data_IF_617264544023
#
_entry.id   IF_617264544023
#
_cell.length_a   1.000
_cell.length_b   1.000
_cell.length_c   1.000
_cell.angle_alpha   90.00
_cell.angle_beta   90.00
_cell.angle_gamma   90.00
#
_symmetry.space_group_name_H-M   'P 1'
#
loop_
_entity.id
_entity.type
_entity.pdbx_description
1 polymer ?
#
# COMPACT_ATOMS: atom_id res chain seq x y z
N UNK A 1 7.76 29.90 16.47
CA UNK A 1 7.52 28.84 15.49
C UNK A 1 6.50 28.34 15.97
N UNK A 2 5.09 28.24 14.94
CA UNK A 2 4.03 27.34 15.52
C UNK A 2 4.21 26.04 14.60
N UNK A 3 3.64 25.38 15.70
CA UNK A 3 3.64 23.92 15.43
C UNK A 3 1.94 23.45 15.36
N UNK A 4 1.70 23.03 14.44
CA UNK A 4 -0.06 22.53 13.59
C UNK A 4 0.47 20.68 14.04
N UNK A 5 -0.91 19.83 14.25
CA UNK A 5 -1.39 18.81 14.07
C UNK A 5 -1.98 18.92 12.96
N UNK A 6 -1.97 18.24 12.11
CA UNK A 6 -3.11 18.17 10.73
C UNK A 6 -3.55 16.11 10.38
N UNK A 7 -4.47 16.02 10.61
CA UNK A 7 -5.01 14.16 10.70
C UNK A 7 -5.62 14.32 8.97
N UNK A 8 -5.38 13.39 8.29
CA UNK A 8 -6.32 13.17 7.25
C UNK A 8 -6.56 11.65 7.21
N UNK A 9 -7.91 11.09 6.48
CA UNK A 9 -8.23 9.87 6.07
C UNK A 9 -7.70 10.25 4.62
N UNK A 10 -7.36 8.48 4.76
CA UNK A 10 -7.03 8.57 3.33
C UNK A 10 -7.83 7.12 2.62
N UNK A 11 -8.50 6.72 1.36
CA UNK A 11 -9.00 6.27 1.10
C UNK A 11 -8.70 5.88 -0.20
N UNK A 12 -8.10 4.21 -0.55
CA UNK A 12 -7.34 4.21 -1.71
C UNK A 12 -8.21 2.79 -2.31
N UNK A 13 -8.87 2.49 -3.13
CA UNK A 13 -9.02 1.31 -4.08
C UNK A 13 -8.40 1.21 -5.21
N UNK A 14 -7.91 -0.39 -5.05
CA UNK A 14 -6.81 -0.83 -5.70
C UNK A 14 -7.35 -2.28 -6.34
N UNK A 15 -6.70 -2.66 -7.20
CA UNK A 15 -7.02 -4.11 -8.21
C UNK A 15 -5.84 -4.72 -8.13
N UNK A 16 -5.73 -6.04 -7.78
CA UNK A 16 -4.26 -6.93 -7.73
C UNK A 16 -4.58 -8.23 -8.38
N UNK A 17 -3.86 -8.32 -9.40
CA UNK A 17 -3.62 -9.73 -10.55
C UNK A 17 -3.43 -11.10 -9.14
N UNK A 18 -4.15 -12.04 -9.86
CA UNK A 18 -3.55 -13.08 -8.82
C UNK A 18 -2.19 -13.40 -8.55
N UNK A 19 -1.80 -13.00 -9.45
CA UNK A 19 0.13 -13.57 -9.50
C UNK A 19 0.62 -12.65 -7.67
N UNK A 20 -0.26 -11.39 -7.57
CA UNK A 20 0.63 -10.51 -6.91
C UNK A 20 0.31 -11.03 -5.60
N UNK A 21 -0.90 -12.12 -5.45
CA UNK A 21 -1.20 -12.74 -4.38
C UNK A 21 -0.70 -14.03 -4.70
N UNK A 22 -0.35 -14.88 -5.13
CA UNK A 22 -0.06 -16.27 -5.53
C UNK A 22 1.13 -16.85 -4.82
N UNK A 23 2.26 -15.04 -5.04
CA UNK A 23 3.76 -15.39 -4.79
C UNK A 23 3.88 -15.32 -3.43
N UNK A 24 3.10 -14.68 -2.81
CA UNK A 24 3.16 -14.27 -1.22
C UNK A 24 2.48 -15.96 -0.40
N UNK A 25 3.78 -17.11 -0.34
CA UNK A 25 3.93 -18.12 -0.07
C UNK A 25 4.82 -18.11 1.25
N UNK A 26 4.92 -19.22 2.53
CA UNK A 26 5.62 -19.36 3.72
C UNK A 26 7.16 -18.77 3.26
N UNK A 27 7.52 -19.00 1.88
CA UNK A 27 8.81 -18.30 1.91
C UNK A 27 9.66 -17.41 1.94
N UNK A 28 8.36 -16.60 1.22
CA UNK A 28 8.24 -15.20 0.84
C UNK A 28 8.12 -14.81 2.26
N UNK A 29 7.18 -15.30 3.33
CA UNK A 29 6.71 -14.07 4.43
C UNK A 29 8.09 -14.31 5.18
N UNK A 30 8.49 -15.58 5.20
CA UNK A 30 10.14 -15.43 6.02
C UNK A 30 11.07 -14.12 5.66
N UNK A 31 10.93 -14.38 4.61
CA UNK A 31 11.97 -13.23 4.10
C UNK A 31 11.69 -11.91 3.51
N UNK A 32 10.33 -11.82 3.75
CA UNK A 32 9.88 -10.27 3.80
C UNK A 32 9.23 -9.27 4.53
N UNK A 33 7.76 -9.98 4.40
CA UNK A 33 7.03 -9.40 5.29
C UNK A 33 6.08 -10.43 6.06
N UNK A 34 5.36 -10.70 7.20
CA UNK A 34 4.36 -11.43 7.92
C UNK A 34 2.82 -11.06 7.00
N UNK A 35 2.59 -11.41 5.71
CA UNK A 35 1.19 -11.00 5.16
C UNK A 35 0.67 -12.13 5.13
N UNK A 36 -0.24 -12.97 5.65
CA UNK A 36 -0.89 -13.49 5.69
C UNK A 36 -2.32 -14.09 5.05
N UNK A 37 -2.98 -12.94 4.61
CA UNK A 37 -3.91 -13.22 3.66
C UNK A 37 -4.06 -11.76 2.78
N UNK A 38 -5.30 -11.99 1.94
CA UNK A 38 -5.69 -11.07 1.19
C UNK A 38 -5.49 -9.47 1.22
N UNK A 39 -5.82 -9.77 2.24
CA UNK A 39 -6.25 -8.15 2.95
C UNK A 39 -5.57 -7.52 3.34
N UNK A 40 -4.52 -8.27 4.17
CA UNK A 40 -2.80 -7.82 4.84
C UNK A 40 -2.18 -7.59 3.43
N UNK A 41 -2.05 -8.15 2.04
CA UNK A 41 -1.27 -8.20 1.24
C UNK A 41 -2.15 -6.55 0.48
N UNK A 42 -3.15 -6.32 0.78
CA UNK A 42 -3.69 -5.06 -0.23
C UNK A 42 -3.44 -4.05 0.39
N UNK A 43 -3.48 -4.22 1.37
CA UNK A 43 -3.28 -3.24 2.71
C UNK A 43 -1.88 -2.60 2.62
N UNK A 44 -0.72 -3.67 2.44
CA UNK A 44 0.29 -3.31 2.36
C UNK A 44 0.38 -2.40 0.91
N UNK A 45 0.45 -3.38 -0.12
CA UNK A 45 0.26 -2.70 -1.37
C UNK A 45 -0.17 -0.74 -1.24
N UNK A 46 -1.52 -0.78 -0.94
CA UNK A 46 -2.02 0.26 -0.79
C UNK A 46 -1.84 1.65 0.10
N UNK A 47 -1.31 1.00 1.14
CA UNK A 47 -0.18 2.05 1.65
C UNK A 47 0.92 2.49 1.03
N UNK A 48 1.32 1.93 0.35
CA UNK A 48 2.72 1.94 -0.57
C UNK A 48 2.37 3.11 -1.49
N UNK A 49 1.73 2.63 -2.57
CA UNK A 49 0.76 3.19 -3.14
C UNK A 49 0.47 4.80 -2.59
N UNK A 50 -0.23 4.93 -1.56
CA UNK A 50 -1.29 6.36 -1.07
C UNK A 50 0.38 6.90 -0.76
N UNK A 51 1.29 6.13 0.06
CA UNK A 51 2.13 7.19 1.47
C UNK A 51 3.26 7.32 0.39
N UNK A 52 4.17 6.67 -0.69
CA UNK A 52 5.16 6.58 -0.77
C UNK A 52 5.33 6.74 -2.25
N UNK A 53 4.20 6.93 -3.15
CA UNK A 53 3.83 6.79 -4.11
C UNK A 53 4.65 5.96 -5.56
N UNK A 54 4.56 4.57 -4.76
CA UNK A 54 5.79 3.70 -5.20
C UNK A 54 4.65 2.87 -6.39
N UNK A 55 5.33 2.48 -7.04
CA UNK A 55 4.90 1.38 -8.24
C UNK A 55 5.35 -0.11 -7.25
N UNK A 56 4.43 -1.10 -8.26
CA UNK A 56 4.43 -2.53 -7.90
C UNK A 56 6.32 -2.77 -7.93
N UNK A 57 6.33 -2.77 -9.04
CA UNK A 57 8.32 -3.14 -9.37
C UNK A 57 8.83 -2.73 -8.15
N UNK A 58 8.68 -1.52 -7.41
CA UNK A 58 9.33 -1.30 -6.53
C UNK A 58 9.42 -1.43 -5.21
N UNK A 59 8.12 -2.27 -5.43
CA UNK A 59 8.14 -3.13 -3.45
C UNK A 59 8.95 -4.32 -3.83
N UNK A 60 9.61 -4.70 -2.49
CA UNK A 60 10.36 -6.06 -2.18
C UNK A 60 8.85 -7.17 -2.24
N UNK A 61 9.74 -8.07 -3.48
CA UNK A 61 8.66 -9.11 -3.20
C UNK A 61 8.12 -9.01 -4.23
N UNK A 62 7.78 -8.10 -5.50
CA UNK A 62 7.28 -7.66 -6.57
C UNK A 62 7.96 -7.16 -7.41
N UNK A 63 9.18 -7.06 -7.47
CA UNK A 63 10.16 -6.51 -8.34
C UNK A 63 10.04 -7.01 -9.94
N UNK A 64 9.67 -8.59 -9.93
CA UNK A 64 9.97 -9.02 -11.28
C UNK A 64 8.63 -9.11 -11.73
N UNK A 65 7.56 -8.47 -11.19
CA UNK A 65 5.97 -8.55 -11.67
C UNK A 65 5.96 -6.99 -12.49
N UNK A 66 5.11 -7.11 -13.47
CA UNK A 66 4.87 -5.84 -13.87
C UNK A 66 4.05 -4.83 -13.37
N UNK A 67 4.32 -3.47 -13.35
CA UNK A 67 3.38 -2.56 -12.67
C UNK A 67 1.83 -3.05 -13.13
N UNK A 68 1.46 -3.44 -13.93
CA UNK A 68 -0.05 -3.28 -14.13
C UNK A 68 -0.58 -4.29 -13.27
N UNK A 69 0.14 -5.15 -12.61
CA UNK A 69 -0.33 -6.37 -11.71
C UNK A 69 -1.33 -5.97 -10.73
N UNK A 70 -0.77 -4.66 -10.48
CA UNK A 70 -1.07 -3.91 -9.33
C UNK A 70 -1.70 -2.33 -9.75
N UNK A 71 -3.40 -2.36 -9.78
CA UNK A 71 -3.43 -0.68 -10.41
C UNK A 71 -4.19 0.03 -8.93
N UNK A 72 -3.66 0.86 -9.42
CA UNK A 72 -4.38 1.95 -8.67
C UNK A 72 -5.37 2.90 -8.92
N UNK A 73 -6.92 2.42 -8.45
CA UNK A 73 -8.24 3.02 -9.07
C UNK A 73 -8.71 4.15 -8.79
N UNK A 74 -8.42 4.23 -7.13
CA UNK A 74 -9.26 5.85 -6.78
C UNK A 74 -8.60 5.96 -5.56
N UNK A 75 -8.27 7.63 -5.34
CA UNK A 75 -7.63 7.84 -4.05
C UNK A 75 -8.24 9.23 -3.85
N UNK A 76 -8.53 9.27 -2.10
CA UNK A 76 -9.66 10.24 -1.97
C UNK A 76 -8.96 10.59 -0.53
N UNK A 77 -8.38 11.85 -0.12
CA UNK A 77 -7.91 12.24 0.93
C UNK A 77 -8.90 13.27 1.38
N UNK A 78 -8.95 13.03 3.11
CA UNK A 78 -10.15 13.74 3.57
C UNK A 78 -9.18 14.52 5.03
N UNK A 79 -9.44 15.94 5.31
CA UNK A 79 -8.71 16.56 5.81
C UNK A 79 -9.38 16.02 7.27
N UNK A 80 -9.53 15.59 8.20
CA UNK A 80 -9.75 15.35 9.43
C UNK A 80 -10.18 16.09 10.74
N UNK A 81 -8.78 16.65 10.64
CA UNK A 81 -8.34 17.51 11.56
C UNK A 81 -7.65 18.40 11.51
N UNK A 82 -6.98 19.80 12.02
CA UNK A 82 -6.22 20.73 12.28
C UNK A 82 -6.30 21.10 13.65
N UNK A 83 -5.06 20.88 14.32
CA UNK A 83 -5.07 21.74 15.65
C UNK A 83 -3.84 22.61 15.65
N UNK A 84 -3.71 23.64 16.45
CA UNK A 84 -2.96 24.08 16.75
C UNK A 84 -1.89 23.75 18.27
N UNK A 85 -0.98 23.20 17.93
CA UNK A 85 0.09 22.65 19.26
C UNK A 85 0.72 23.59 20.03
#
# INVERSE_FOLDING_TARGET
MKNFTVVFEVTVEIELDEMVISVVDDEWRSMLYPLYDDEDIAEHIAYNFARNNARLSQLDGWADQPDSNAKLISEEWELEEVRAA
#
